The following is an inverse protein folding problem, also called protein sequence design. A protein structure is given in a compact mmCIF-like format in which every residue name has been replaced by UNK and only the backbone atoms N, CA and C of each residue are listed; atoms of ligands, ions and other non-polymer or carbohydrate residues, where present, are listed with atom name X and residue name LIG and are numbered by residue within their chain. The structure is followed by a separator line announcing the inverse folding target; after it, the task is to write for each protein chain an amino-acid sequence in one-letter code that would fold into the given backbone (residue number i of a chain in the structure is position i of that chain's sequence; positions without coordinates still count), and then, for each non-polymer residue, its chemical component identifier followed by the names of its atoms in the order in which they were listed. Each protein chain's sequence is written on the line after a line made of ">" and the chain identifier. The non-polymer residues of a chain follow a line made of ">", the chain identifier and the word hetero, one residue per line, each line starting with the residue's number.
data_IF_615741280649
#
_entry.id   IF_615741280649
#
_cell.length_a   1.000
_cell.length_b   1.000
_cell.length_c   1.000
_cell.angle_alpha   90.00
_cell.angle_beta   90.00
_cell.angle_gamma   90.00
#
_symmetry.space_group_name_H-M   'P 1'
#
loop_
_entity.id
_entity.type
_entity.pdbx_description
1 polymer ?
#
# COMPACT_ATOMS: atom_id res chain seq x y z
N UNK A 1 -43.33 50.55 23.08
CA UNK A 1 -42.87 49.70 22.05
C UNK A 1 -41.38 50.09 21.79
N UNK A 2 -40.66 51.46 22.29
CA UNK A 2 -39.24 51.68 21.48
C UNK A 2 -38.35 50.84 22.42
N UNK A 3 -38.42 50.59 23.92
CA UNK A 3 -37.57 49.62 24.53
C UNK A 3 -37.29 48.23 23.86
N UNK A 4 -38.73 47.65 23.61
CA UNK A 4 -38.13 46.13 23.21
C UNK A 4 -37.46 46.41 21.67
N UNK A 5 -37.35 47.23 21.16
CA UNK A 5 -36.93 47.11 19.55
C UNK A 5 -35.35 47.29 20.13
N UNK A 6 -35.18 48.19 20.77
CA UNK A 6 -33.43 48.80 21.23
C UNK A 6 -33.07 47.18 21.88
N UNK A 7 -33.62 46.28 22.84
CA UNK A 7 -33.20 45.37 23.02
C UNK A 7 -33.03 44.27 22.41
N UNK A 8 -34.06 43.84 20.88
CA UNK A 8 -34.08 42.69 20.00
C UNK A 8 -32.47 43.37 19.10
N UNK A 9 -32.35 45.39 19.33
CA UNK A 9 -30.88 45.38 18.39
C UNK A 9 -30.07 45.34 18.20
N UNK A 10 -29.83 44.93 19.98
CA UNK A 10 -28.70 45.01 21.14
C UNK A 10 -28.94 43.67 21.00
N UNK A 11 -29.18 42.13 21.41
CA UNK A 11 -29.06 40.80 21.06
C UNK A 11 -29.02 40.13 19.28
N UNK A 12 -29.54 41.01 18.69
CA UNK A 12 -29.30 40.85 17.45
C UNK A 12 -27.50 41.10 17.05
N UNK A 13 -26.99 42.24 17.45
CA UNK A 13 -25.54 42.72 17.52
C UNK A 13 -24.91 41.67 18.14
N UNK A 14 -25.39 41.37 19.66
CA UNK A 14 -24.49 40.33 20.54
C UNK A 14 -24.50 39.09 19.73
N UNK A 15 -25.18 38.33 19.19
CA UNK A 15 -25.59 37.36 18.27
C UNK A 15 -24.66 37.34 16.82
N UNK A 16 -24.67 38.37 16.12
CA UNK A 16 -23.55 38.51 15.07
C UNK A 16 -22.00 38.96 15.42
N UNK A 17 -21.93 39.54 16.60
CA UNK A 17 -20.64 39.72 16.93
C UNK A 17 -19.85 38.36 17.61
N UNK A 18 -21.17 37.27 17.77
CA UNK A 18 -20.11 35.85 18.64
C UNK A 18 -20.49 35.40 17.27
N UNK A 19 -20.57 34.93 16.05
CA UNK A 19 -20.57 34.71 14.65
C UNK A 19 -19.54 34.82 13.97
N UNK A 20 -18.81 36.33 14.69
CA UNK A 20 -17.31 36.66 13.85
C UNK A 20 -15.79 35.97 14.41
N UNK A 21 -15.85 35.36 15.44
CA UNK A 21 -14.76 35.10 16.49
C UNK A 21 -15.10 33.58 16.00
N UNK A 22 -15.01 32.92 15.21
CA UNK A 22 -14.79 31.77 15.01
C UNK A 22 -14.52 31.21 13.34
N UNK A 23 -13.41 32.39 12.64
CA UNK A 23 -12.69 32.26 11.33
C UNK A 23 -11.65 31.44 12.29
N UNK A 24 -11.44 29.92 12.39
CA UNK A 24 -10.06 29.75 13.00
C UNK A 24 -9.40 29.94 11.46
N UNK A 25 -8.34 30.29 12.53
CA UNK A 25 -7.14 30.50 11.68
C UNK A 25 -7.06 28.73 10.94
N UNK A 26 -7.23 28.24 9.80
CA UNK A 26 -6.57 26.83 9.25
C UNK A 26 -5.28 26.81 9.91
N UNK A 27 -5.25 25.70 11.10
CA UNK A 27 -4.20 25.34 11.22
C UNK A 27 -3.16 24.91 9.95
N UNK A 28 -1.89 24.94 9.73
CA UNK A 28 -1.07 24.75 8.92
C UNK A 28 -0.70 23.00 9.40
N UNK A 29 -1.14 22.22 8.51
CA UNK A 29 -0.62 20.85 8.95
C UNK A 29 -0.10 19.99 7.99
N UNK A 30 1.28 18.76 8.81
CA UNK A 30 1.72 18.33 8.03
C UNK A 30 0.79 16.94 9.00
N UNK A 31 0.71 16.13 7.64
CA UNK A 31 -0.45 14.69 7.66
C UNK A 31 0.78 14.13 8.03
N UNK A 32 1.25 12.97 8.95
CA UNK A 32 1.99 11.56 8.94
C UNK A 32 0.51 10.33 8.57
N UNK A 33 1.31 9.75 7.61
CA UNK A 33 0.29 8.58 6.89
C UNK A 33 1.77 7.17 7.54
N UNK A 34 1.45 6.20 8.63
CA UNK A 34 1.98 5.30 8.61
C UNK A 34 2.03 3.85 7.68
N UNK A 35 2.96 3.72 6.86
CA UNK A 35 2.64 2.36 5.93
C UNK A 35 3.75 1.19 6.88
N UNK A 36 3.17 0.38 7.37
CA UNK A 36 3.92 -0.40 7.96
C UNK A 36 3.48 -2.30 7.43
N UNK A 37 4.70 -3.17 7.00
CA UNK A 37 4.61 -4.48 6.50
C UNK A 37 4.72 -4.74 4.89
N UNK A 38 4.76 -5.73 4.67
CA UNK A 38 4.67 -6.11 3.49
C UNK A 38 4.23 -5.50 2.15
N UNK A 39 4.23 -5.48 0.69
CA UNK A 39 3.62 -4.07 -0.24
C UNK A 39 2.85 -5.34 -0.99
N UNK A 40 1.04 -4.95 -1.06
CA UNK A 40 0.55 -6.29 -1.62
C UNK A 40 -0.87 -5.93 -1.80
N UNK A 41 -1.47 -6.48 -2.87
CA UNK A 41 -3.05 -6.35 -2.89
C UNK A 41 -3.65 -7.36 -2.31
N UNK A 42 -4.71 -6.56 -1.22
CA UNK A 42 -5.54 -7.32 -0.30
C UNK A 42 -5.49 -6.77 0.95
N UNK A 43 -6.15 -7.05 1.81
CA UNK A 43 -6.22 -7.06 3.42
C UNK A 43 -5.27 -8.60 3.66
N UNK A 44 -4.75 -8.17 5.13
CA UNK A 44 -4.02 -9.13 5.80
C UNK A 44 -5.26 -10.07 6.08
N UNK A 45 -4.66 -11.57 5.79
CA UNK A 45 -5.67 -12.42 6.09
C UNK A 45 -5.91 -12.38 7.74
N UNK A 46 -7.53 -12.58 8.12
CA UNK A 46 -7.41 -12.89 9.77
C UNK A 46 -6.61 -13.51 10.87
N UNK A 47 -6.12 -14.97 9.61
CA UNK A 47 -5.19 -15.84 10.56
C UNK A 47 -4.01 -15.84 10.48
N UNK A 48 -2.97 -14.48 9.71
CA UNK A 48 -1.92 -13.97 9.76
C UNK A 48 -1.69 -12.56 10.16
N UNK A 49 -2.49 -12.06 11.61
CA UNK A 49 -2.39 -10.55 11.89
C UNK A 49 -1.43 -9.68 12.02
N UNK A 50 -0.74 -10.07 11.02
CA UNK A 50 0.14 -8.76 10.37
C UNK A 50 -0.54 -7.14 9.48
N UNK A 51 0.45 -6.17 9.36
CA UNK A 51 0.05 -5.19 8.84
C UNK A 51 0.40 -4.75 7.15
N UNK A 52 -0.75 -4.57 6.47
CA UNK A 52 0.11 -4.92 4.86
C UNK A 52 0.12 -3.19 4.48
N UNK A 53 0.94 -2.99 3.54
CA UNK A 53 0.26 -1.56 2.52
C UNK A 53 -0.13 -2.02 1.27
N UNK A 54 -1.43 -1.54 1.21
CA UNK A 54 -2.08 -1.96 0.29
C UNK A 54 -2.31 -0.58 -0.65
N UNK A 55 -2.17 -0.79 -2.25
CA UNK A 55 -2.69 0.54 -3.02
C UNK A 55 -3.92 1.08 -2.81
N UNK A 56 -4.75 0.30 -1.98
CA UNK A 56 -6.49 0.93 -1.71
C UNK A 56 -6.01 1.50 -0.66
N UNK A 57 -5.33 1.09 0.27
CA UNK A 57 -5.03 2.05 1.72
C UNK A 57 -4.41 3.15 1.38
N UNK A 58 -3.37 3.44 0.69
CA UNK A 58 -2.39 4.36 0.54
C UNK A 58 -2.99 5.54 -0.03
N UNK A 59 -4.22 5.23 -1.41
CA UNK A 59 -4.95 6.06 -1.78
C UNK A 59 -6.41 6.48 -0.82
N UNK A 60 -6.31 5.75 -0.11
CA UNK A 60 -7.34 6.36 1.12
C UNK A 60 -7.06 7.83 1.55
N UNK A 61 -5.98 7.24 2.24
CA UNK A 61 -4.86 8.19 3.32
C UNK A 61 -4.51 9.51 2.24
N UNK A 62 -3.88 9.28 1.22
CA UNK A 62 -3.28 10.25 0.29
C UNK A 62 -4.45 11.24 -0.16
N UNK A 63 -5.78 10.36 -0.72
CA UNK A 63 -7.39 11.06 -0.91
C UNK A 63 -7.52 11.85 0.19
N UNK A 64 -7.52 11.59 1.36
CA UNK A 64 -7.79 12.39 2.77
C UNK A 64 -6.98 13.58 2.85
N UNK A 65 -5.72 13.20 2.43
CA UNK A 65 -4.40 14.13 2.94
C UNK A 65 -4.62 15.69 1.69
N UNK A 66 -5.00 15.13 0.01
CA UNK A 66 -5.28 15.83 -1.08
C UNK A 66 -6.50 16.75 -0.80
N UNK A 67 -7.48 16.30 0.11
CA UNK A 67 -8.91 16.99 0.56
C UNK A 67 -9.09 17.98 1.47
N UNK A 68 -7.84 17.62 2.54
CA UNK A 68 -7.94 18.64 4.06
C UNK A 68 -6.71 20.01 3.56
N UNK A 69 -7.39 21.10 2.85
CA UNK A 69 -6.80 22.35 2.68
C UNK A 69 -6.10 22.97 4.05
N UNK A 70 -6.20 22.38 5.39
CA UNK A 70 -5.42 22.07 6.33
C UNK A 70 -3.62 21.86 5.91
N UNK A 71 -4.09 20.23 5.47
CA UNK A 71 -2.85 20.20 5.33
C UNK A 71 -2.02 20.68 3.71
N UNK A 72 -0.79 20.82 4.42
CA UNK A 72 0.49 21.42 3.59
C UNK A 72 1.24 21.00 3.08
N UNK A 73 1.76 19.33 3.54
CA UNK A 73 2.96 18.63 3.26
C UNK A 73 2.56 17.57 3.59
N UNK A 74 2.95 16.08 3.13
CA UNK A 74 2.55 14.37 4.01
C UNK A 74 4.38 13.95 4.03
N UNK A 75 3.62 13.47 5.25
CA UNK A 75 5.22 12.88 5.69
C UNK A 75 4.63 11.31 5.65
N UNK A 76 5.22 10.41 4.61
CA UNK A 76 4.99 8.87 4.92
C UNK A 76 6.05 8.16 5.74
N UNK A 77 5.43 7.28 6.92
CA UNK A 77 6.52 6.41 7.81
C UNK A 77 6.15 5.31 6.93
N UNK A 78 8.13 4.70 6.12
CA UNK A 78 7.53 3.71 5.82
C UNK A 78 8.47 2.49 6.51
N UNK A 79 7.16 1.73 7.05
CA UNK A 79 8.53 0.03 7.50
C UNK A 79 8.03 -0.82 7.13
N UNK A 80 8.99 -1.52 5.94
CA UNK A 80 8.92 -2.99 4.94
C UNK A 80 9.44 -3.19 4.43
N UNK A 81 9.96 -4.83 4.35
CA UNK A 81 10.78 -5.20 3.47
C UNK A 81 10.78 -5.43 1.88
N UNK A 82 9.01 -4.76 1.42
CA UNK A 82 8.66 -4.85 -0.04
C UNK A 82 7.66 -5.49 -0.39
N UNK A 83 7.29 -6.14 -1.24
CA UNK A 83 6.27 -7.21 -1.85
C UNK A 83 5.94 -7.14 -3.26
N UNK A 84 5.00 -7.06 -3.57
CA UNK A 84 4.64 -7.06 -5.05
C UNK A 84 4.96 -5.94 -6.00
N UNK A 85 5.21 -6.14 -7.07
CA UNK A 85 6.18 -5.34 -8.01
C UNK A 85 4.73 -4.36 -8.43
N UNK A 86 3.74 -4.85 -9.00
CA UNK A 86 2.49 -4.53 -9.20
C UNK A 86 1.58 -3.34 -8.80
N UNK A 87 1.89 -3.84 -7.01
CA UNK A 87 1.31 -3.23 -6.11
C UNK A 87 1.93 -1.96 -5.14
N UNK A 88 3.41 -2.18 -5.71
CA UNK A 88 4.32 -1.18 -5.67
C UNK A 88 4.50 0.12 -6.82
N UNK A 89 3.81 -0.37 -7.98
CA UNK A 89 4.08 0.60 -9.23
C UNK A 89 2.44 1.58 -8.90
N UNK A 90 1.34 0.88 -8.54
CA UNK A 90 -0.25 1.36 -8.02
C UNK A 90 0.35 2.44 -7.02
N UNK A 91 0.76 2.09 -5.74
CA UNK A 91 1.33 3.12 -4.94
C UNK A 91 1.74 3.91 -5.75
N UNK A 92 2.82 4.02 -6.05
CA UNK A 92 3.81 5.18 -6.71
C UNK A 92 3.10 5.76 -7.38
N UNK A 93 2.25 5.59 -8.10
CA UNK A 93 1.18 6.16 -9.12
C UNK A 93 0.62 7.21 -8.39
N UNK A 94 0.12 6.84 -6.83
CA UNK A 94 -1.11 7.58 -6.08
C UNK A 94 -0.13 8.30 -5.44
N UNK A 95 0.67 8.54 -5.10
CA UNK A 95 2.07 9.25 -4.99
C UNK A 95 1.97 10.70 -5.30
N UNK A 96 2.20 10.26 -6.96
CA UNK A 96 3.03 10.96 -8.02
C UNK A 96 1.39 11.98 -8.12
N UNK A 97 0.26 11.54 -8.45
CA UNK A 97 -0.88 12.28 -8.16
C UNK A 97 -0.97 13.53 -7.03
N UNK A 98 -0.23 13.71 -6.16
CA UNK A 98 -0.19 14.36 -4.94
C UNK A 98 0.68 15.89 -4.87
N UNK A 99 -0.09 16.93 -5.16
CA UNK A 99 0.76 17.85 -5.34
C UNK A 99 1.22 18.73 -4.40
N UNK A 100 0.94 18.35 -3.00
CA UNK A 100 1.93 18.96 -1.81
C UNK A 100 2.96 18.09 -1.81
N UNK A 101 4.05 18.76 -1.04
CA UNK A 101 5.42 18.27 -0.60
C UNK A 101 4.93 16.81 -0.01
N UNK A 102 5.71 15.92 -0.45
CA UNK A 102 6.10 14.61 0.42
C UNK A 102 7.33 14.37 1.14
N UNK A 103 7.77 13.84 2.15
CA UNK A 103 9.01 13.69 2.43
C UNK A 103 8.64 12.37 3.39
N UNK A 104 9.44 11.15 2.85
CA UNK A 104 9.23 9.91 3.15
C UNK A 104 10.75 9.68 4.62
N UNK A 105 9.78 8.74 5.60
CA UNK A 105 10.60 8.74 6.69
C UNK A 105 10.65 7.30 7.14
N UNK A 106 11.48 6.53 7.09
CA UNK A 106 12.36 5.27 6.98
C UNK A 106 12.12 5.20 8.38
N UNK A 107 11.76 3.68 8.34
CA UNK A 107 12.18 3.06 9.85
C UNK A 107 13.22 2.15 9.90
N UNK A 108 13.14 0.89 10.45
CA UNK A 108 14.29 -0.24 10.91
C UNK A 108 14.45 -0.53 9.57
N UNK A 109 13.44 -0.94 8.70
CA UNK A 109 13.97 -1.05 7.11
C UNK A 109 12.58 -0.58 6.33
N UNK A 110 13.63 -0.25 5.21
CA UNK A 110 12.68 0.08 3.83
C UNK A 110 12.92 -0.22 2.63
N UNK A 111 12.99 -1.57 2.09
CA UNK A 111 14.10 -1.99 1.25
C UNK A 111 13.03 -2.80 0.09
N UNK A 112 13.52 -2.84 -0.70
CA UNK A 112 12.91 -3.54 -1.91
C UNK A 112 11.79 -2.21 -3.02
N UNK A 113 10.48 -3.18 -2.51
CA UNK A 113 9.25 -2.31 -2.94
C UNK A 113 8.94 -1.47 -1.94
N UNK A 114 9.49 -0.96 -0.81
CA UNK A 114 9.63 -0.18 0.14
C UNK A 114 10.51 1.06 -0.27
N UNK A 115 11.99 0.55 -0.88
CA UNK A 115 12.04 1.64 -1.47
C UNK A 115 11.55 2.49 -2.66
N UNK A 116 11.15 1.33 -3.64
CA UNK A 116 10.55 1.70 -4.86
C UNK A 116 9.39 2.67 -4.78
N UNK A 117 8.34 2.53 -3.80
CA UNK A 117 7.44 3.29 -3.46
C UNK A 117 7.49 4.75 -3.00
N UNK A 118 9.07 5.04 -1.92
CA UNK A 118 9.83 5.83 -2.16
C UNK A 118 10.69 6.68 -2.52
N UNK A 119 11.10 5.91 -3.51
CA UNK A 119 11.99 6.66 -4.64
C UNK A 119 11.75 8.09 -5.16
N UNK A 120 10.32 8.53 -5.49
CA UNK A 120 10.07 9.76 -6.21
C UNK A 120 9.51 10.65 -5.37
N UNK A 121 9.86 10.58 -3.89
CA UNK A 121 9.35 11.80 -2.98
C UNK A 121 10.44 12.76 -3.01
N UNK A 122 9.70 14.31 -2.64
CA UNK A 122 10.42 15.44 -2.85
C UNK A 122 12.04 14.37 -1.65
N UNK A 123 11.58 14.22 -0.34
CA UNK A 123 12.84 14.04 -0.05
C UNK A 123 12.74 12.75 1.45
N UNK A 124 13.49 12.00 1.66
CA UNK A 124 13.79 10.83 1.94
C UNK A 124 14.90 10.43 3.18
N UNK A 125 14.69 9.94 4.40
CA UNK A 125 15.29 10.44 5.90
C UNK A 125 15.38 9.46 6.18
N UNK A 126 16.18 9.02 6.37
CA UNK A 126 16.85 7.33 6.90
C UNK A 126 17.10 7.69 8.34
N UNK A 127 17.29 7.10 9.43
CA UNK A 127 17.90 6.38 10.59
C UNK A 127 19.59 6.19 10.21
N UNK A 128 20.68 6.52 11.04
CA UNK A 128 21.78 5.72 10.08
C UNK A 128 21.83 4.15 10.05
N UNK A 129 21.10 3.28 11.10
CA UNK A 129 20.35 2.17 11.05
C UNK A 129 20.13 1.63 10.43
N UNK A 130 19.15 2.51 9.36
CA UNK A 130 18.08 1.42 8.71
C UNK A 130 18.64 1.06 7.63
N UNK A 131 17.93 -0.35 7.57
CA UNK A 131 18.10 -1.36 6.06
C UNK A 131 17.22 -0.57 5.07
N UNK A 132 18.03 -0.45 3.48
CA UNK A 132 17.52 0.27 3.14
C UNK A 132 17.92 -0.37 1.66
N UNK A 133 17.58 0.69 0.18
CA UNK A 133 17.72 -0.44 -0.65
C UNK A 133 17.44 -1.70 -1.39
N UNK A 134 17.97 -2.71 -1.07
CA UNK A 134 17.63 -4.37 -1.77
C UNK A 134 17.07 -3.85 -3.44
N UNK A 135 17.89 -3.14 -4.09
CA UNK A 135 17.11 -2.74 -5.66
C UNK A 135 17.25 -3.83 -6.19
N UNK A 136 16.05 -4.58 -6.81
CA UNK A 136 16.30 -6.24 -7.40
C UNK A 136 15.10 -6.29 -6.99
N UNK A 137 14.88 -7.24 -8.46
CA UNK A 137 13.43 -8.26 -8.34
C UNK A 137 13.92 -9.81 -8.18
N UNK A 138 13.44 -10.71 -7.54
CA UNK A 138 13.60 -11.94 -7.78
C UNK A 138 11.89 -12.64 -7.75
N UNK A 139 12.10 -13.75 -8.78
CA UNK A 139 11.09 -14.85 -9.05
C UNK A 139 11.46 -16.16 -8.11
N UNK A 140 10.33 -16.64 -7.34
CA UNK A 140 11.15 -18.02 -6.95
C UNK A 140 9.99 -18.88 -7.23
N UNK A 141 10.44 -20.17 -7.40
CA UNK A 141 9.39 -21.30 -7.60
C UNK A 141 9.85 -22.47 -7.09
N UNK A 142 8.93 -22.85 -6.25
CA UNK A 142 9.39 -24.14 -5.44
C UNK A 142 9.30 -25.49 -6.44
N UNK A 143 10.73 -26.18 -6.51
CA UNK A 143 10.39 -27.34 -7.41
C UNK A 143 10.00 -28.64 -6.38
N UNK A 144 8.91 -28.91 -6.09
CA UNK A 144 8.22 -30.41 -5.38
C UNK A 144 7.83 -31.55 -6.10
N UNK A 145 8.71 -31.77 -7.38
CA UNK A 145 8.76 -32.94 -7.84
C UNK A 145 9.25 -34.24 -6.88
N UNK A 146 10.44 -33.86 -6.67
CA UNK A 146 10.92 -35.30 -5.44
C UNK A 146 10.65 -35.14 -4.36
N UNK A 147 9.81 -34.36 -3.67
CA UNK A 147 8.48 -34.55 -2.44
C UNK A 147 7.66 -35.47 -2.98
N UNK A 148 7.08 -35.20 -3.90
CA UNK A 148 6.09 -35.97 -4.57
C UNK A 148 6.39 -37.41 -4.03
N UNK A 149 7.36 -37.64 -5.00
CA UNK A 149 8.13 -38.87 -5.70
C UNK A 149 8.29 -39.56 -4.21
N UNK A 150 8.76 -39.31 -3.28
CA UNK A 150 8.74 -39.67 -2.39
C UNK A 150 8.43 -40.08 -1.48
N UNK A 151 6.56 -38.97 -1.78
CA UNK A 151 5.56 -39.29 -0.72
C UNK A 151 4.60 -40.28 -1.22
N UNK A 152 4.82 -40.84 -2.33
CA UNK A 152 4.00 -41.83 -3.61
C UNK A 152 3.11 -41.17 -4.13
N UNK A 153 3.23 -39.74 -4.34
CA UNK A 153 2.18 -39.10 -4.70
C UNK A 153 2.55 -38.61 -6.19
N UNK A 154 1.29 -39.43 -7.27
CA UNK A 154 1.70 -39.14 -8.75
C UNK A 154 0.26 -37.83 -9.11
N UNK A 155 1.00 -37.07 -9.75
CA UNK A 155 -0.19 -36.06 -10.51
C UNK A 155 -0.15 -36.23 -12.06
N UNK A 156 -1.12 -36.29 -12.42
CA UNK A 156 -1.79 -36.14 -13.89
C UNK A 156 -2.07 -34.81 -13.92
N UNK A 157 -1.24 -34.71 -15.14
CA UNK A 157 -1.54 -32.40 -15.75
C UNK A 157 -2.09 -33.13 -17.04
N UNK A 158 -3.17 -32.26 -16.88
CA UNK A 158 -3.93 -32.01 -18.52
C UNK A 158 -3.83 -30.44 -19.28
N UNK A 159 -2.70 -29.82 -20.11
CA UNK A 159 -2.60 -28.49 -20.06
C UNK A 159 -2.97 -28.40 -21.36
N UNK A 160 -3.60 -27.13 -21.80
CA UNK A 160 -4.47 -26.53 -23.10
C UNK A 160 -3.72 -25.22 -22.87
N UNK A 161 -1.99 -25.02 -23.82
CA UNK A 161 -1.03 -24.01 -23.62
C UNK A 161 0.19 -24.49 -23.32
N UNK A 162 1.04 -24.65 -23.88
CA UNK A 162 2.31 -24.73 -24.23
C UNK A 162 2.97 -24.91 -22.46
N UNK A 163 2.70 -23.66 -22.17
CA UNK A 163 3.77 -22.94 -20.84
C UNK A 163 2.59 -22.97 -19.55
N UNK A 164 1.70 -23.39 -19.68
CA UNK A 164 0.50 -23.33 -18.35
C UNK A 164 1.02 -23.90 -17.39
N UNK A 165 1.83 -24.81 -17.38
CA UNK A 165 1.96 -25.56 -15.91
C UNK A 165 3.24 -25.25 -15.76
N UNK A 166 3.96 -24.38 -15.87
CA UNK A 166 5.53 -23.97 -16.01
C UNK A 166 5.58 -23.39 -13.71
N UNK A 167 4.54 -22.56 -14.06
CA UNK A 167 4.30 -22.18 -12.52
C UNK A 167 3.74 -22.84 -11.46
N UNK A 168 3.49 -24.48 -11.90
CA UNK A 168 2.83 -25.62 -11.19
C UNK A 168 4.07 -26.17 -9.86
N UNK A 169 4.98 -25.99 -10.06
CA UNK A 169 6.29 -26.88 -9.09
C UNK A 169 6.31 -28.18 -9.22
N UNK A 170 5.78 -28.38 -10.36
CA UNK A 170 5.23 -30.12 -10.48
C UNK A 170 6.44 -31.20 -11.26
N UNK A 171 7.28 -30.18 -12.08
CA UNK A 171 8.42 -30.63 -12.86
C UNK A 171 9.41 -29.76 -13.23
N UNK A 172 10.73 -30.03 -13.32
CA UNK A 172 11.40 -29.19 -13.88
C UNK A 172 11.11 -28.41 -14.51
N UNK A 173 11.59 -26.49 -15.11
CA UNK A 173 11.39 -25.73 -15.87
C UNK A 173 12.26 -26.42 -17.31
N UNK A 174 11.75 -26.60 -18.37
CA UNK A 174 12.13 -26.06 -19.77
C UNK A 174 13.39 -25.10 -19.63
N UNK A 175 14.64 -25.47 -20.91
CA UNK A 175 15.39 -24.13 -21.27
C UNK A 175 14.86 -23.05 -21.30
N UNK A 176 13.49 -22.62 -22.67
CA UNK A 176 13.11 -22.27 -22.48
C UNK A 176 11.92 -21.42 -21.60
N UNK A 177 11.65 -22.20 -20.85
CA UNK A 177 10.26 -21.93 -19.56
C UNK A 177 11.50 -21.02 -18.83
N UNK A 178 13.00 -21.07 -18.47
CA UNK A 178 13.72 -20.67 -17.88
C UNK A 178 14.26 -19.36 -18.49
N UNK A 179 14.16 -19.04 -19.85
CA UNK A 179 14.44 -17.99 -20.42
C UNK A 179 13.51 -16.83 -20.35
N UNK A 180 12.07 -17.38 -20.24
CA UNK A 180 10.76 -16.91 -20.16
C UNK A 180 11.05 -15.84 -18.73
N UNK A 181 11.22 -16.88 -17.66
CA UNK A 181 11.38 -16.05 -16.32
C UNK A 181 12.00 -15.01 -15.91
N UNK A 182 13.08 -15.92 -16.66
CA UNK A 182 14.45 -14.50 -16.72
C UNK A 182 14.09 -12.72 -17.81
N UNK A 183 13.62 -13.37 -18.58
CA UNK A 183 13.00 -11.94 -19.08
C UNK A 183 11.99 -11.33 -18.52
N UNK A 184 10.87 -11.83 -17.59
CA UNK A 184 10.08 -11.38 -17.09
C UNK A 184 10.81 -10.84 -15.87
N UNK A 185 11.72 -11.32 -14.92
CA UNK A 185 12.20 -10.90 -14.09
C UNK A 185 13.05 -9.25 -14.52
N UNK A 186 14.16 -9.41 -15.49
CA UNK A 186 14.32 -8.25 -16.36
C UNK A 186 13.67 -7.44 -16.71
N UNK A 187 13.08 -7.48 -16.99
CA UNK A 187 12.22 -6.39 -17.44
C UNK A 187 11.37 -5.51 -15.90
N UNK A 188 11.33 -6.20 -15.12
CA UNK A 188 10.40 -6.16 -13.62
C UNK A 188 12.14 -5.26 -13.08
N UNK A 189 12.79 -5.59 -13.42
CA UNK A 189 14.27 -4.84 -12.56
C UNK A 189 14.56 -3.52 -13.57
N UNK A 190 14.51 -3.47 -14.73
CA UNK A 190 14.51 -2.59 -16.07
C UNK A 190 13.41 -1.19 -15.13
N UNK A 191 12.38 -1.24 -14.61
CA UNK A 191 11.31 -0.37 -14.51
C UNK A 191 11.79 -0.12 -12.67
N UNK A 192 12.28 -1.12 -11.93
CA UNK A 192 12.95 -0.45 -10.90
C UNK A 192 14.18 0.70 -10.65
N UNK A 193 15.13 0.09 -12.10
CA UNK A 193 16.05 0.83 -12.13
C UNK A 193 15.51 2.23 -12.69
N UNK A 194 14.68 2.30 -13.39
CA UNK A 194 14.16 3.86 -13.80
C UNK A 194 13.70 4.36 -12.76
N UNK A 195 12.47 3.85 -12.16
CA UNK A 195 12.25 4.90 -10.98
C UNK A 195 12.82 5.33 -10.27
N UNK A 196 13.85 4.46 -9.86
CA UNK A 196 14.91 4.80 -9.00
C UNK A 196 16.06 6.03 -9.48
N UNK A 197 16.51 5.60 -10.78
CA UNK A 197 17.01 7.01 -11.83
C UNK A 197 16.30 8.12 -12.04
N UNK A 198 14.76 8.19 -12.05
CA UNK A 198 13.99 9.37 -12.20
C UNK A 198 14.17 10.12 -10.78
N UNK A 199 13.76 9.12 -9.79
CA UNK A 199 13.65 9.71 -8.58
C UNK A 199 14.51 10.48 -7.69
N UNK A 200 15.35 10.00 -7.79
CA UNK A 200 17.15 10.46 -7.21
C UNK A 200 17.66 11.11 -8.19
N UNK A 201 17.14 11.34 -9.42
CA UNK A 201 18.35 11.94 -10.27
C UNK A 201 19.38 11.59 -10.21
N UNK A 202 19.62 10.01 -10.91
CA UNK A 202 20.97 9.34 -10.66
C UNK A 202 21.06 8.96 -12.57
N UNK A 203 21.71 8.34 -13.10
CA UNK A 203 21.83 7.85 -14.01
C UNK A 203 21.31 6.17 -13.87
N UNK A 204 20.85 5.99 -14.85
CA UNK A 204 20.45 4.72 -14.94
C UNK A 204 22.00 3.87 -14.91
N UNK A 205 23.06 3.75 -15.63
CA UNK A 205 24.17 3.16 -15.22
C UNK A 205 24.67 3.29 -13.67
N UNK A 206 24.76 4.47 -13.31
CA UNK A 206 24.74 4.44 -11.39
C UNK A 206 23.50 3.41 -10.75
N UNK A 207 22.97 3.79 -11.00
CA UNK A 207 21.77 2.71 -10.59
C UNK A 207 21.70 1.27 -10.55
N UNK A 208 22.31 1.02 -11.77
CA UNK A 208 22.20 -0.09 -11.93
C UNK A 208 24.10 -1.27 -10.97
N UNK A 209 25.02 -0.12 -11.12
CA UNK A 209 26.05 -0.33 -10.11
C UNK A 209 25.84 -0.64 -8.64
N UNK A 210 24.57 0.19 -8.30
CA UNK A 210 23.90 0.06 -6.78
C UNK A 210 22.78 -1.28 -6.91
N UNK A 211 22.24 -1.62 -7.72
CA UNK A 211 21.22 -2.26 -8.25
C UNK A 211 21.41 -4.34 -7.80
N UNK A 212 22.38 -4.05 -6.85
CA UNK A 212 22.71 -5.43 -7.19
C UNK A 212 21.84 -6.47 -6.13
N UNK A 213 20.45 -6.09 -5.57
CA UNK A 213 19.79 -6.44 -4.62
C UNK A 213 20.19 -6.58 -2.93
N UNK A 214 21.66 -6.29 -2.87
CA UNK A 214 22.43 -5.64 -1.67
C UNK A 214 21.22 -4.79 -0.47
N UNK A 215 21.35 -5.17 0.31
CA UNK A 215 21.20 -3.57 1.71
C UNK A 215 22.18 -2.48 2.05
N UNK A 216 21.78 -1.60 2.15
CA UNK A 216 22.66 -0.58 2.20
C UNK A 216 22.05 0.15 3.77
N UNK A 217 23.13 0.51 4.96
CA UNK A 217 22.57 1.02 5.76
C UNK A 217 22.12 2.54 5.80
N UNK A 218 21.45 3.11 6.46
CA UNK A 218 21.23 4.38 6.04
C UNK A 218 22.41 5.76 5.71
N UNK A 219 23.32 5.61 6.24
CA UNK A 219 24.60 5.91 6.08
C UNK A 219 25.28 5.94 5.11
N UNK A 220 25.09 4.56 3.89
CA UNK A 220 25.88 4.05 3.25
C UNK A 220 24.70 4.86 1.92
N UNK A 221 23.28 4.71 1.74
CA UNK A 221 21.96 5.03 1.11
C UNK A 221 22.22 6.59 1.37
N UNK A 222 22.78 7.70 1.72
CA UNK A 222 22.61 8.75 2.10
C UNK A 222 24.32 9.23 0.56
N UNK A 223 25.36 8.99 1.20
CA UNK A 223 26.82 8.77 0.34
C UNK A 223 26.03 8.48 -0.57
N UNK A 224 25.43 7.41 -1.19
CA UNK A 224 25.50 6.81 -2.22
C UNK A 224 24.02 7.41 -3.44
N UNK A 225 23.47 8.70 -2.52
CA UNK A 225 22.22 9.52 -3.18
C UNK A 225 20.72 8.72 -3.21
N UNK A 226 20.84 7.71 -2.42
CA UNK A 226 19.57 7.39 -2.47
C UNK A 226 18.66 7.47 -1.43
N UNK A 227 19.12 8.06 -0.16
CA UNK A 227 18.52 8.92 1.01
C UNK A 227 19.21 10.15 0.99
N UNK A 228 18.23 11.48 0.95
CA UNK A 228 18.83 12.48 0.91
C UNK A 228 19.18 13.38 2.39
N UNK A 229 18.90 12.68 3.44
CA UNK A 229 19.22 13.19 4.86
C UNK A 229 19.15 12.04 6.08
N UNK A 230 19.78 12.47 7.03
CA UNK A 230 19.94 11.09 8.42
C UNK A 230 19.17 11.58 9.06
N UNK A 231 18.26 11.01 9.71
CA UNK A 231 17.31 11.48 10.96
C UNK A 231 16.21 10.31 11.04
N UNK A 232 15.00 11.10 12.48
CA UNK A 232 13.87 10.07 12.08
C UNK A 232 12.61 10.80 11.49
N UNK A 233 11.28 10.54 12.18
CA UNK A 233 10.27 10.78 11.59
C UNK A 233 10.63 13.03 12.16
N UNK A 234 10.77 13.01 13.26
CA UNK A 234 10.87 14.57 13.27
C UNK A 234 11.44 15.22 12.55
N UNK A 235 12.89 14.79 11.94
CA UNK A 235 13.50 15.55 10.83
C UNK A 235 12.78 15.53 9.82
N UNK A 236 11.88 14.54 9.23
CA UNK A 236 11.18 14.29 8.49
C UNK A 236 9.90 15.30 8.18
N UNK A 237 9.07 15.58 9.09
CA UNK A 237 8.07 16.53 9.73
C UNK A 237 9.14 18.02 9.45
N UNK A 238 10.18 18.32 9.65
CA UNK A 238 10.60 19.40 10.07
C UNK A 238 10.80 19.71 8.47
N UNK A 239 11.12 18.66 7.62
CA UNK A 239 11.46 19.16 6.15
C UNK A 239 10.33 18.88 5.45
N UNK A 240 9.31 18.43 5.87
CA UNK A 240 7.70 18.78 5.23
C UNK A 240 7.28 19.96 5.22
N UNK A 241 7.65 20.75 6.73
CA UNK A 241 6.93 21.28 6.94
C UNK A 241 8.19 22.79 6.20
N UNK A 242 9.00 22.69 5.97
CA UNK A 242 10.00 23.69 5.31
C UNK A 242 10.11 24.10 4.07
N UNK A 243 9.62 22.78 3.36
CA UNK A 243 9.11 22.89 2.21
C UNK A 243 7.56 22.97 1.42
N UNK A 244 6.71 22.99 2.40
CA UNK A 244 5.27 23.98 2.21
C UNK A 244 5.27 25.20 2.83
N UNK A 245 6.48 26.17 3.21
CA UNK A 245 7.12 26.83 4.06
C UNK A 245 6.03 27.36 5.03
N UNK A 246 5.71 26.07 5.98
CA UNK A 246 5.12 26.02 7.08
C UNK A 246 5.98 26.15 8.31
N UNK A 247 5.98 27.40 8.80
CA UNK A 247 6.92 27.10 10.20
C UNK A 247 6.94 26.55 11.34
N UNK A 248 5.16 26.47 11.71
CA UNK A 248 5.25 25.95 13.51
C UNK A 248 3.69 24.63 12.71
N UNK A 249 3.81 23.26 12.26
CA UNK A 249 2.92 22.51 11.56
C UNK A 249 2.12 22.26 12.98
N UNK A 250 0.72 21.87 12.45
CA UNK A 250 0.21 21.09 13.64
C UNK A 250 0.56 19.72 12.96
N UNK A 251 0.84 18.72 13.89
CA UNK A 251 0.89 17.31 13.29
C UNK A 251 -0.32 16.40 13.60
N UNK A 252 -0.64 16.18 12.30
CA UNK A 252 -2.09 15.43 12.53
C UNK A 252 -1.27 14.02 11.72
N UNK A 253 -0.91 12.42 12.90
CA UNK A 253 -1.00 11.66 12.56
C UNK A 253 -2.52 10.83 12.25
N UNK A 254 -2.35 10.36 10.50
CA UNK A 254 -3.50 9.21 10.33
C UNK A 254 -3.26 7.96 10.63
N UNK A 255 -4.72 7.67 11.84
CA UNK A 255 -4.87 6.52 11.87
C UNK A 255 -5.28 5.60 10.87
N UNK A 256 -4.68 4.18 11.00
CA UNK A 256 -5.34 3.46 10.13
C UNK A 256 -6.90 2.99 10.29
N UNK A 257 -7.47 3.41 9.79
CA UNK A 257 -8.94 2.55 10.12
C UNK A 257 -9.35 1.23 10.08
N UNK A 258 -9.04 0.39 10.97
CA UNK A 258 -9.35 -0.24 11.67
C UNK A 258 -10.83 -0.66 11.31
N UNK A 259 -11.37 -2.11 10.71
CA UNK A 259 -12.23 -1.92 10.71
C UNK A 259 -12.89 -2.23 12.10
N UNK A 260 -13.82 -1.89 12.70
CA UNK A 260 -14.56 -1.90 13.83
C UNK A 260 -15.16 -3.16 14.05
N UNK A 261 -14.95 -4.19 15.37
CA UNK A 261 -15.45 -5.52 15.54
C UNK A 261 -17.23 -5.77 14.69
N UNK A 262 -18.00 -4.28 15.59
CA UNK A 262 -19.25 -3.89 14.95
C UNK A 262 -19.44 -3.99 13.61
N UNK A 263 -18.22 -2.92 12.90
CA UNK A 263 -18.60 -2.83 11.95
C UNK A 263 -18.44 -4.33 10.46
N UNK A 264 -17.52 -5.13 11.31
CA UNK A 264 -17.64 -5.98 10.36
C UNK A 264 -18.96 -7.30 10.55
N UNK A 265 -19.05 -7.22 11.60
CA UNK A 265 -20.18 -7.76 12.68
C UNK A 265 -21.94 -7.33 11.62
N UNK A 266 -21.79 -5.78 11.28
CA UNK A 266 -22.99 -5.62 10.32
C UNK A 266 -22.66 -6.15 8.94
N UNK A 267 -21.29 -5.19 8.50
CA UNK A 267 -21.29 -6.03 7.10
C UNK A 267 -21.30 -7.48 6.62
N UNK A 268 -20.69 -8.28 7.79
CA UNK A 268 -20.75 -9.72 7.29
C UNK A 268 -22.49 -9.73 7.46
N UNK A 269 -23.68 -9.42 8.34
CA UNK A 269 -24.79 -9.30 8.48
C UNK A 269 -25.64 -8.74 7.58
N UNK A 270 -24.68 -7.70 6.71
CA UNK A 270 -25.70 -7.13 5.62
C UNK A 270 -25.38 -8.12 3.99
N UNK A 271 -23.92 -8.73 3.91
CA UNK A 271 -23.08 -9.81 2.93
C UNK A 271 -24.62 -10.69 3.19
N UNK A 272 -24.65 -12.08 4.46
CA UNK A 272 -25.61 -12.83 4.28
C UNK A 272 -27.10 -12.55 4.07
N UNK A 273 -28.00 -10.95 4.90
CA UNK A 273 -28.99 -10.66 3.85
C UNK A 273 -29.63 -10.35 2.77
N UNK A 274 -28.16 -9.85 2.24
CA UNK A 274 -27.79 -9.70 0.71
C UNK A 274 -28.12 -11.07 0.29
N UNK A 275 -27.30 -11.99 -0.02
CA UNK A 275 -27.16 -13.16 -0.26
C UNK A 275 -28.45 -14.01 -0.16
N UNK A 276 -29.33 -14.10 0.72
CA UNK A 276 -30.92 -13.96 1.42
C UNK A 276 -31.85 -13.64 0.29
N UNK A 277 -31.71 -12.92 0.43
CA UNK A 277 -32.34 -11.83 -1.43
C UNK A 277 -32.16 -12.32 -2.19
N UNK A 278 -30.66 -12.28 -2.57
CA UNK A 278 -30.56 -13.20 -3.53
C UNK A 278 -31.04 -14.29 -4.47
N UNK A 279 -30.68 -15.23 -3.01
CA UNK A 279 -31.68 -16.69 -3.07
C UNK A 279 -32.96 -17.01 -3.63
N UNK A 280 -33.84 -15.63 -2.73
CA UNK A 280 -35.00 -15.64 -2.70
C UNK A 280 -35.37 -14.95 -4.02
N UNK A 281 -34.62 -14.33 -4.93
CA UNK A 281 -35.10 -13.78 -6.02
C UNK A 281 -34.75 -14.44 -7.03
N UNK A 282 -34.09 -15.86 -6.95
CA UNK A 282 -34.03 -16.90 -7.65
C UNK A 282 -34.81 -17.96 -8.59
N UNK A 283 -36.09 -17.92 -7.44
CA UNK A 283 -36.55 -18.95 -7.57
C UNK A 283 -36.97 -20.23 -7.12
N UNK A 284 -37.48 -21.29 -7.26
CA UNK A 284 -36.82 -22.53 -7.10
C UNK A 284 -36.46 -23.28 -7.52
N UNK A 285 -35.69 -22.81 -8.88
CA UNK A 285 -34.70 -23.34 -10.02
C UNK A 285 -33.74 -22.81 -9.45
N UNK A 286 -33.29 -21.68 -9.05
CA UNK A 286 -31.92 -20.99 -8.27
C UNK A 286 -31.62 -21.77 -7.08
N UNK A 287 -32.66 -22.53 -6.29
CA UNK A 287 -31.86 -22.92 -5.04
C UNK A 287 -31.78 -24.59 -5.66
N UNK A 288 -32.31 -25.17 -6.57
CA UNK A 288 -31.47 -26.26 -6.88
C UNK A 288 -30.29 -26.35 -7.57
N UNK A 289 -29.88 -25.18 -8.38
CA UNK A 289 -28.59 -25.04 -8.59
C UNK A 289 -27.37 -24.92 -7.77
N UNK A 290 -27.82 -24.12 -6.70
CA UNK A 290 -26.91 -23.77 -5.45
C UNK A 290 -26.80 -24.83 -5.24
N UNK A 291 -27.57 -25.91 -4.45
CA UNK A 291 -27.81 -27.33 -3.93
C UNK A 291 -26.58 -28.19 -5.04
N UNK A 292 -26.94 -28.03 -6.06
CA UNK A 292 -25.53 -28.95 -7.12
C UNK A 292 -24.32 -28.69 -7.02
N UNK A 293 -24.40 -27.16 -7.27
CA UNK A 293 -22.90 -26.53 -7.17
C UNK A 293 -21.97 -26.83 -5.74
N UNK A 294 -22.93 -26.99 -4.71
CA UNK A 294 -22.50 -26.86 -2.88
C UNK A 294 -22.04 -27.88 -2.69
N UNK A 295 -22.71 -29.44 -3.78
CA UNK A 295 -22.26 -30.42 -3.03
C UNK A 295 -21.47 -31.07 -4.46
N UNK A 296 -20.02 -31.20 -4.78
CA UNK A 296 -19.70 -31.71 -5.93
C UNK A 296 -19.33 -33.42 -6.18
N UNK A 297 -19.83 -33.76 -5.11
CA UNK A 297 -19.87 -35.73 -4.98
C UNK A 297 -21.44 -36.04 -4.93
N UNK A 298 -22.12 -36.17 -5.86
CA UNK A 298 -23.31 -37.06 -5.62
C UNK A 298 -22.80 -38.10 -5.41
N UNK A 299 -23.33 -38.68 -4.26
CA UNK A 299 -23.12 -40.11 -3.56
C UNK A 299 -24.18 -40.98 -4.74
N UNK A 300 -23.32 -42.15 -4.25
CA UNK A 300 -23.83 -43.21 -5.52
C UNK A 300 -24.79 -44.12 -4.86
N UNK A 301 -26.22 -43.82 -5.52
CA UNK A 301 -27.50 -44.34 -5.12
C UNK A 301 -26.81 -45.96 -5.43
N UNK A 302 -26.95 -46.98 -4.48
CA UNK A 302 -26.74 -48.45 -4.11
C UNK A 302 -28.06 -48.83 -4.27
N UNK A 303 -28.22 -49.39 -5.73
CA UNK A 303 -29.02 -50.18 -5.38
C UNK A 303 -28.80 -51.95 -5.54
#
# INVERSE_FOLDING_TARGET
>A
MRKVTVIICIVALLVLGAVSTSCGIAENKVAVISLSGPVQSGSSGLFFGGSVISPKLVRSQLERAKKDFAVKAIVLQVESPGGSVASCQEILNEIETVEKPIVVSFGDIAASGGYYISAKADKIVALPGTLTGSIGVISEMPNLKGLFEKLGIEMEVFTAGKHKDMYAGLRELTPEEKVIMQEMTDQLYDQFIQVVAEGRSLSEAKVRELATGQLYTGVQAKELGLVDDLGGLNTAIDLAASLANVKKPEVEYYKRETPSLLSTFLDMGVQKLNNIIQVQSLGAEGIILLETLSNPYPQPEYR
#
